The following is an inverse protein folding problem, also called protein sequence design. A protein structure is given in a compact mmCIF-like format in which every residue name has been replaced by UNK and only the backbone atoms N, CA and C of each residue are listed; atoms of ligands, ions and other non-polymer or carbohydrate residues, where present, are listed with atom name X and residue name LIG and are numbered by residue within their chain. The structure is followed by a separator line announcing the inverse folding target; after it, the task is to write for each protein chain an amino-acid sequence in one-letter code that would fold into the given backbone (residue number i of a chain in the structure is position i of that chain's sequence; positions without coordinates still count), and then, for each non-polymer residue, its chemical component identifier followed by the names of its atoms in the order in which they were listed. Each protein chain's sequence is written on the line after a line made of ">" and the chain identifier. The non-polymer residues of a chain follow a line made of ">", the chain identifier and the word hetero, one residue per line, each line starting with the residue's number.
data_IF_100647092599
#
_entry.id   IF_100647092599
#
_cell.length_a   1.000
_cell.length_b   1.000
_cell.length_c   1.000
_cell.angle_alpha   90.00
_cell.angle_beta   90.00
_cell.angle_gamma   90.00
#
_symmetry.space_group_name_H-M   'P 1'
#
loop_
_entity.id
_entity.type
_entity.pdbx_description
1 polymer ?
#
# COMPACT_ATOMS: atom_id res chain seq x y z
N UNK A 1 -4.44 -7.43 -32.84
CA UNK A 1 -5.82 -7.60 -32.05
C UNK A 1 -6.17 -6.17 -31.59
N UNK A 2 -7.64 -5.93 -31.53
CA UNK A 2 -8.36 -4.63 -31.19
C UNK A 2 -8.73 -4.46 -29.93
N UNK A 3 -8.40 -3.70 -28.97
CA UNK A 3 -9.08 -3.75 -27.65
C UNK A 3 -9.99 -2.54 -27.72
N UNK A 4 -11.41 -2.78 -27.22
CA UNK A 4 -12.24 -1.64 -27.04
C UNK A 4 -12.15 -1.19 -25.95
N UNK A 5 -12.78 0.37 -25.58
CA UNK A 5 -13.14 0.86 -24.46
C UNK A 5 -13.53 0.40 -23.89
N UNK A 6 -14.85 -0.21 -23.78
CA UNK A 6 -15.38 -1.18 -22.09
C UNK A 6 -14.25 -2.42 -21.78
N UNK A 7 -13.51 -2.78 -22.77
CA UNK A 7 -12.61 -3.95 -22.18
C UNK A 7 -11.26 -3.00 -21.56
N UNK A 8 -11.27 -1.78 -20.96
CA UNK A 8 -10.58 -1.21 -20.22
C UNK A 8 -11.36 -0.91 -19.19
N UNK A 9 -11.47 -2.21 -18.23
CA UNK A 9 -11.41 -2.71 -16.82
C UNK A 9 -10.61 -2.09 -15.96
N UNK A 10 -10.07 -1.11 -15.69
CA UNK A 10 -9.46 -0.36 -14.90
C UNK A 10 -8.17 -1.53 -14.77
N UNK A 11 -6.90 -1.03 -15.87
CA UNK A 11 -6.15 -1.95 -15.32
C UNK A 11 -4.92 -0.89 -14.02
N UNK A 12 -5.39 -0.94 -12.81
CA UNK A 12 -4.95 -1.09 -11.48
C UNK A 12 -3.73 -2.45 -11.96
N UNK A 13 -2.18 -1.76 -12.72
CA UNK A 13 -1.88 -2.68 -12.01
C UNK A 13 -1.20 -2.73 -10.52
N UNK A 14 -1.06 -3.65 -9.68
CA UNK A 14 -0.82 -3.93 -8.36
C UNK A 14 0.65 -3.50 -8.52
N UNK A 15 1.38 -2.24 -8.63
CA UNK A 15 2.66 -2.12 -8.69
C UNK A 15 3.58 -1.30 -7.78
N UNK A 16 3.94 -2.24 -7.05
CA UNK A 16 5.08 -1.97 -5.79
C UNK A 16 4.59 -2.52 -4.55
N UNK A 17 5.27 -3.18 -4.44
CA UNK A 17 5.00 -3.69 -2.66
C UNK A 17 6.00 -2.83 -1.52
N UNK A 18 5.88 -2.18 -0.80
CA UNK A 18 6.63 -1.50 0.09
C UNK A 18 6.15 -1.72 1.61
N UNK A 19 7.87 -2.00 2.20
CA UNK A 19 7.11 -2.15 4.58
C UNK A 19 8.01 -0.64 4.92
N UNK A 20 7.10 -0.39 5.41
CA UNK A 20 6.82 0.77 6.50
C UNK A 20 6.73 0.14 7.35
N UNK A 21 7.98 0.92 8.61
CA UNK A 21 7.68 1.25 9.90
C UNK A 21 7.31 2.13 10.62
N UNK A 22 5.68 1.82 11.01
CA UNK A 22 5.05 2.85 11.81
C UNK A 22 5.56 3.23 13.37
N UNK A 23 5.44 4.26 13.65
CA UNK A 23 6.48 4.82 15.03
C UNK A 23 5.26 4.31 16.46
N UNK A 24 5.61 3.56 17.23
CA UNK A 24 5.08 3.16 18.65
C UNK A 24 4.05 4.36 19.27
N UNK A 25 2.41 4.01 18.99
CA UNK A 25 1.64 4.38 19.71
C UNK A 25 0.68 5.14 18.43
N UNK A 26 1.10 5.00 17.15
CA UNK A 26 0.04 5.25 16.00
C UNK A 26 -0.62 3.44 15.71
N UNK A 27 -1.95 3.34 15.54
CA UNK A 27 -2.30 2.12 15.13
C UNK A 27 -2.58 2.44 13.77
N UNK A 28 -2.12 1.39 13.08
CA UNK A 28 -2.13 0.75 11.96
C UNK A 28 -2.85 -0.12 11.83
N UNK A 29 -3.75 -0.44 10.84
CA UNK A 29 -4.50 -1.52 10.55
C UNK A 29 -4.94 -1.47 8.58
N UNK A 30 -5.26 -2.92 9.02
CA UNK A 30 -5.14 -3.41 6.97
C UNK A 30 -6.36 -2.36 6.35
N UNK A 31 -5.76 -1.92 4.91
CA UNK A 31 -6.52 -0.82 4.35
C UNK A 31 -6.49 0.46 5.02
N UNK A 32 -5.54 0.64 5.90
CA UNK A 32 -4.74 1.83 5.91
C UNK A 32 -4.21 2.66 5.34
N UNK A 33 -4.41 4.05 5.10
CA UNK A 33 -3.23 5.07 3.62
C UNK A 33 -2.22 5.24 4.40
N UNK A 34 -1.06 4.96 3.74
CA UNK A 34 0.54 5.85 4.23
C UNK A 34 0.58 6.84 2.97
N UNK A 35 0.49 7.89 3.12
CA UNK A 35 1.32 9.02 1.75
C UNK A 35 2.71 8.87 2.64
N UNK A 36 3.73 8.65 1.67
CA UNK A 36 5.34 8.71 1.24
C UNK A 36 5.53 9.01 0.00
N UNK A 37 6.85 9.89 0.33
CA UNK A 37 7.10 10.42 -0.99
C UNK A 37 6.35 10.77 -2.35
N UNK A 38 5.14 11.26 -1.69
CA UNK A 38 4.04 11.54 -2.78
C UNK A 38 3.05 10.63 -3.39
N UNK A 39 3.41 9.55 -2.98
CA UNK A 39 2.53 8.55 -3.49
C UNK A 39 1.96 8.00 -2.20
N UNK A 40 0.35 7.48 -2.20
CA UNK A 40 -0.76 6.93 -1.74
C UNK A 40 -0.75 5.04 -1.20
N UNK A 41 0.01 4.86 -0.44
CA UNK A 41 0.18 3.28 -0.35
C UNK A 41 -1.11 2.82 0.79
N UNK A 42 -1.54 1.82 0.37
CA UNK A 42 -2.60 1.05 1.27
C UNK A 42 -1.83 0.09 1.86
N UNK A 43 -2.59 -0.28 3.11
CA UNK A 43 -1.58 -1.56 3.88
C UNK A 43 -2.30 -2.44 3.34
N UNK A 44 -1.21 -3.43 2.91
CA UNK A 44 -2.01 -5.08 2.79
C UNK A 44 -2.11 -6.15 3.70
N UNK A 45 -0.77 -5.81 4.77
CA UNK A 45 -1.13 -6.52 6.40
C UNK A 45 0.15 -5.58 6.63
N UNK A 46 -0.14 -5.97 8.23
CA UNK A 46 0.38 -5.87 9.48
C UNK A 46 1.60 -7.12 9.79
N UNK A 47 2.54 -6.65 9.48
CA UNK A 47 3.45 -7.76 9.57
C UNK A 47 4.10 -8.44 11.03
N UNK A 48 4.47 -7.54 11.74
CA UNK A 48 5.18 -7.53 12.93
C UNK A 48 4.97 -6.25 13.66
N UNK A 49 5.22 -6.39 15.33
CA UNK A 49 4.97 -5.30 16.52
C UNK A 49 6.22 -5.77 16.86
N UNK A 50 7.18 -4.73 16.63
CA UNK A 50 8.31 -4.54 17.74
C UNK A 50 8.17 -4.63 19.12
N UNK A 51 9.41 -4.80 19.37
CA UNK A 51 9.76 -4.99 20.96
C UNK A 51 9.60 -3.25 21.95
N UNK A 52 9.98 -2.17 20.82
CA UNK A 52 10.22 -0.94 20.93
C UNK A 52 8.35 -0.30 20.77
N UNK A 53 7.53 -1.32 20.30
CA UNK A 53 5.93 -0.86 20.19
C UNK A 53 5.98 -0.43 18.71
N UNK A 54 7.05 -0.05 17.52
CA UNK A 54 7.18 0.58 16.45
C UNK A 54 6.52 -0.81 15.50
N UNK A 55 5.40 -0.74 14.55
CA UNK A 55 4.90 -1.83 14.04
C UNK A 55 4.93 -1.90 12.79
N UNK A 56 5.50 -3.01 11.91
CA UNK A 56 5.81 -2.69 10.53
C UNK A 56 4.93 -3.63 9.52
N UNK A 57 4.45 -3.02 8.43
CA UNK A 57 3.49 -3.04 7.48
C UNK A 57 3.98 -3.23 6.27
N UNK A 58 3.32 -3.67 5.41
CA UNK A 58 3.34 -4.18 3.66
C UNK A 58 2.40 -3.57 3.62
N UNK A 59 2.66 -2.32 2.51
CA UNK A 59 1.90 -1.49 1.87
C UNK A 59 1.83 -2.08 0.30
N UNK A 60 0.83 -1.83 -0.26
CA UNK A 60 0.56 -1.49 -2.02
C UNK A 60 0.32 -0.19 -2.42
N UNK A 61 0.93 0.58 -3.39
CA UNK A 61 0.65 1.54 -4.13
C UNK A 61 -0.26 1.02 -5.32
N UNK A 62 -1.22 1.95 -5.83
CA UNK A 62 -1.54 2.40 -7.07
C UNK A 62 -0.68 2.89 -7.99
N UNK A 63 0.07 2.46 -8.87
CA UNK A 63 0.83 3.28 -9.84
C UNK A 63 0.14 4.26 -10.94
N UNK A 64 0.29 5.43 -11.06
CA UNK A 64 0.03 6.60 -12.03
C UNK A 64 0.30 5.68 -13.55
N UNK A 65 -0.49 5.38 -13.94
CA UNK A 65 -0.04 5.40 -15.64
C UNK A 65 0.03 6.14 -16.18
#
# INVERSE_FOLDING_TARGET
>A
MIIQPNEISAHSCSTGTEVFTVLPGVSVRRNDEIHHAGRRYSVQRVQRVMTNGSTVVCANYAGKL
#
